data_IF_541825600114
#
_entry.id   IF_541825600114
#
_cell.length_a   1.000
_cell.length_b   1.000
_cell.length_c   1.000
_cell.angle_alpha   90.00
_cell.angle_beta   90.00
_cell.angle_gamma   90.00
#
_symmetry.space_group_name_H-M   'P 1'
#
loop_
_entity.id
_entity.type
_entity.pdbx_description
1 polymer ?
#
# COMPACT_ATOMS: atom_id res chain seq x y z
N UNK A 1 8.07 -5.10 -10.89
CA UNK A 1 9.05 -5.65 -11.46
C UNK A 1 9.19 -6.93 -11.59
N UNK A 2 10.37 -7.52 -11.75
CA UNK A 2 10.43 -9.47 -11.51
C UNK A 2 10.82 -9.45 -10.35
N UNK A 3 11.74 -8.39 -9.37
CA UNK A 3 11.89 -8.58 -8.17
C UNK A 3 10.31 -8.53 -7.81
N UNK A 4 10.00 -7.82 -7.09
CA UNK A 4 8.78 -8.04 -6.82
C UNK A 4 7.70 -9.33 -7.03
N UNK A 5 7.78 -9.50 -8.12
CA UNK A 5 7.10 -10.91 -8.65
C UNK A 5 7.61 -11.84 -7.67
N UNK A 6 8.89 -11.87 -7.79
CA UNK A 6 9.74 -12.95 -7.03
C UNK A 6 9.89 -12.97 -5.43
N UNK A 7 10.10 -11.86 -4.94
CA UNK A 7 9.38 -11.49 -3.82
C UNK A 7 7.70 -11.58 -3.36
N UNK A 8 7.36 -11.02 -3.92
CA UNK A 8 5.56 -11.86 -3.11
C UNK A 8 4.55 -12.70 -3.48
N UNK A 9 5.20 -13.08 -5.26
CA UNK A 9 4.00 -13.93 -5.75
C UNK A 9 4.23 -15.25 -5.20
N UNK A 10 5.41 -15.83 -4.16
CA UNK A 10 5.27 -17.01 -3.87
C UNK A 10 5.09 -17.03 -2.23
N UNK A 11 5.38 -15.72 -1.87
CA UNK A 11 4.10 -15.96 -0.10
C UNK A 11 2.84 -15.20 0.12
N UNK A 12 2.65 -14.83 -1.01
CA UNK A 12 1.01 -14.70 -1.52
C UNK A 12 0.24 -16.11 -1.53
N UNK A 13 1.48 -16.78 -2.50
CA UNK A 13 0.58 -18.33 -2.86
C UNK A 13 0.60 -19.26 -1.30
N UNK A 14 1.69 -19.01 -0.53
CA UNK A 14 1.45 -19.67 1.11
C UNK A 14 1.02 -18.77 1.92
N UNK A 15 0.21 -17.68 1.59
CA UNK A 15 -0.41 -17.17 2.35
C UNK A 15 0.92 -16.91 4.20
N UNK A 16 1.90 -16.50 3.57
CA UNK A 16 2.76 -15.69 4.33
C UNK A 16 2.62 -14.64 4.58
N UNK A 17 1.71 -13.94 3.44
CA UNK A 17 1.48 -12.42 3.55
C UNK A 17 -0.07 -12.62 2.97
N UNK A 18 -1.06 -11.74 4.10
CA UNK A 18 -2.11 -11.25 4.00
C UNK A 18 -2.17 -10.23 3.26
N UNK A 19 -2.65 -9.53 1.40
CA UNK A 19 -2.72 -8.87 1.14
C UNK A 19 -4.34 -8.27 1.14
N UNK A 20 -4.53 -6.73 1.37
CA UNK A 20 -5.68 -6.44 1.32
C UNK A 20 -5.57 -5.08 0.14
N UNK A 21 -6.58 -5.06 -0.83
CA UNK A 21 -6.76 -3.78 -1.36
C UNK A 21 -7.01 -2.64 -0.88
N UNK A 22 -6.75 -1.19 -1.25
CA UNK A 22 -6.57 0.02 -0.30
C UNK A 22 -7.61 1.02 -0.92
N UNK A 23 -8.00 0.81 -1.72
CA UNK A 23 -8.82 1.70 -3.23
C UNK A 23 -9.62 2.50 -2.26
N UNK A 24 -11.12 2.18 -1.80
CA UNK A 24 -11.84 3.14 -1.33
C UNK A 24 -11.54 3.72 -0.12
N UNK A 25 -12.34 5.09 -0.18
CA UNK A 25 -12.04 6.02 1.03
C UNK A 25 -13.30 6.28 1.80
N UNK A 26 -13.52 7.21 2.51
CA UNK A 26 -14.55 7.76 3.05
C UNK A 26 -15.07 8.93 1.84
N UNK A 27 -14.42 9.29 1.32
CA UNK A 27 -14.74 10.19 0.01
C UNK A 27 -15.03 10.14 -1.05
N UNK A 28 -14.21 8.84 -1.69
CA UNK A 28 -14.38 8.41 -2.48
C UNK A 28 -14.55 7.01 -2.93
N UNK A 29 -15.70 6.51 -3.74
CA UNK A 29 -15.72 4.76 -3.70
C UNK A 29 -16.03 4.74 -5.36
N UNK A 30 -16.96 4.84 -5.60
CA UNK A 30 -17.33 4.50 -7.39
C UNK A 30 -16.34 5.29 -7.89
N UNK A 31 -16.32 6.63 -7.48
CA UNK A 31 -15.25 7.52 -8.52
C UNK A 31 -14.06 7.52 -7.46
N UNK A 32 -13.10 6.47 -8.25
CA UNK A 32 -12.17 6.43 -7.47
C UNK A 32 -10.84 7.21 -7.73
N UNK A 33 -11.15 8.50 -8.94
CA UNK A 33 -10.47 9.11 -9.52
C UNK A 33 -10.42 10.08 -8.37
N UNK A 34 -11.53 10.65 -7.60
CA UNK A 34 -11.33 11.72 -6.72
C UNK A 34 -10.91 11.40 -5.46
N UNK A 35 -9.98 10.78 -4.97
CA UNK A 35 -9.56 10.47 -4.16
C UNK A 35 -8.49 11.38 -3.24
N UNK A 36 -8.84 11.59 -2.42
CA UNK A 36 -8.20 13.15 -1.76
C UNK A 36 -6.74 12.70 -1.37
N UNK A 37 -6.51 11.43 -0.95
CA UNK A 37 -5.23 10.97 -0.61
C UNK A 37 -4.05 11.35 -1.62
N UNK A 38 -2.54 12.02 -0.40
CA UNK A 38 -1.83 12.76 -1.12
C UNK A 38 -0.48 11.88 -0.88
N UNK A 39 0.36 11.85 -1.66
CA UNK A 39 1.78 11.29 -1.99
C UNK A 39 2.80 12.17 -2.46
N UNK A 40 4.06 12.65 -1.46
CA UNK A 40 4.90 13.36 -2.13
C UNK A 40 6.32 12.76 -2.21
N UNK A 41 6.72 12.65 -3.32
CA UNK A 41 8.08 12.49 -3.27
C UNK A 41 9.04 13.00 -2.50
N UNK A 42 10.15 12.14 -1.57
CA UNK A 42 10.84 12.94 -0.59
C UNK A 42 11.88 12.28 -0.08
N UNK A 43 13.37 12.40 0.38
CA UNK A 43 13.92 11.85 1.17
C UNK A 43 14.17 11.75 2.06
N UNK A 44 14.17 10.73 3.17
CA UNK A 44 14.38 10.20 4.36
C UNK A 44 15.28 9.28 4.99
N UNK A 45 15.91 8.99 6.01
CA UNK A 45 16.30 7.82 6.63
C UNK A 45 15.16 6.41 6.67
N UNK A 46 16.09 5.44 6.24
CA UNK A 46 15.27 4.21 6.08
C UNK A 46 16.52 3.15 6.68
N UNK A 47 16.25 2.50 7.18
CA UNK A 47 17.20 1.07 7.86
C UNK A 47 18.64 2.07 8.26
N UNK A 48 18.72 2.90 8.16
CA UNK A 48 20.34 3.74 8.44
C UNK A 48 20.49 4.52 7.35
N UNK A 49 19.88 4.47 6.27
CA UNK A 49 20.45 4.80 5.19
C UNK A 49 19.05 6.16 4.50
N UNK A 50 19.99 6.83 3.71
CA UNK A 50 18.89 8.31 3.08
C UNK A 50 18.57 7.67 2.24
N UNK A 51 17.15 7.38 1.86
CA UNK A 51 16.67 6.87 0.38
C UNK A 51 15.61 7.47 -0.08
N UNK A 52 15.11 7.84 -1.30
CA UNK A 52 14.22 8.21 -2.33
C UNK A 52 13.08 8.00 -1.60
N UNK A 53 12.19 8.34 -1.03
CA UNK A 53 10.79 7.47 -0.87
C UNK A 53 9.37 8.37 -1.11
N UNK A 54 8.04 7.72 -0.91
CA UNK A 54 7.07 8.60 -0.75
C UNK A 54 6.53 8.30 0.77
N UNK A 55 5.61 10.37 0.87
CA UNK A 55 5.20 10.15 2.13
C UNK A 55 3.66 10.49 1.95
N UNK A 56 3.27 9.48 2.10
CA UNK A 56 1.57 9.37 2.29
C UNK A 56 0.43 9.60 3.44
N UNK A 57 -0.11 10.36 3.01
CA UNK A 57 -1.47 11.02 3.71
C UNK A 57 -2.70 10.06 3.16
N UNK A 58 -3.20 9.39 4.18
CA UNK A 58 -4.33 8.85 3.38
C UNK A 58 -5.62 8.44 4.36
N UNK A 59 -6.57 8.11 3.87
CA UNK A 59 -7.82 7.34 4.71
C UNK A 59 -8.61 6.19 3.94
N UNK A 60 -8.70 5.50 4.12
CA UNK A 60 -9.33 4.14 3.49
C UNK A 60 -10.46 3.76 4.70
N UNK A 61 -11.49 3.09 3.67
CA UNK A 61 -12.88 2.74 4.73
C UNK A 61 -13.12 1.16 3.78
N UNK A 62 -13.75 0.13 4.21
CA UNK A 62 -14.49 -0.52 4.16
C UNK A 62 -12.99 -1.49 3.58
N UNK A 63 -11.89 -1.66 3.84
CA UNK A 63 -10.94 -2.19 3.44
C UNK A 63 -10.61 -4.12 3.85
N UNK A 64 -11.63 -5.06 3.22
CA UNK A 64 -12.00 -6.39 3.72
C UNK A 64 -10.29 -6.78 3.68
N UNK A 65 -9.85 -7.80 4.94
CA UNK A 65 -8.85 -7.96 5.80
C UNK A 65 -7.83 -6.71 6.03
N UNK A 66 -8.01 -5.53 6.00
CA UNK A 66 -7.35 -4.69 6.62
C UNK A 66 -6.54 -4.56 7.93
N UNK A 67 -7.52 -4.86 8.82
CA UNK A 67 -7.31 -5.07 10.07
C UNK A 67 -5.92 -6.45 10.68
N UNK A 68 -5.63 -7.19 9.45
CA UNK A 68 -4.83 -9.00 9.38
C UNK A 68 -3.92 -8.33 8.37
N UNK A 69 -3.63 -7.50 7.13
CA UNK A 69 -3.08 -7.43 5.96
C UNK A 69 -1.55 -6.91 6.54
N UNK A 70 -0.82 -7.79 6.12
CA UNK A 70 0.86 -8.02 6.24
C UNK A 70 0.95 -7.26 5.08
N UNK A 71 0.57 -6.89 3.50
CA UNK A 71 1.06 -6.07 1.98
C UNK A 71 -0.47 -5.64 1.91
N UNK A 72 -0.20 -3.85 1.58
CA UNK A 72 -0.99 -3.20 0.73
C UNK A 72 -0.79 -3.27 -0.56
N UNK A 73 -1.90 -3.18 -1.21
CA UNK A 73 -1.82 -3.64 -3.04
C UNK A 73 -2.76 -2.14 -3.02
#
# INVERSE_FOLDING_TARGET
TDEQRNHYLPRLARGEDIPCFALTGPLAGSDAGAMPDTGIICKGQWQGEEVIGLRLTWEKRYITLGPVATLLG
#
